data_IF_910571288932
#
_entry.id   IF_910571288932
#
_cell.length_a   1.000
_cell.length_b   1.000
_cell.length_c   1.000
_cell.angle_alpha   90.00
_cell.angle_beta   90.00
_cell.angle_gamma   90.00
#
_symmetry.space_group_name_H-M   'P 1'
#
loop_
_entity.id
_entity.type
_entity.pdbx_description
1 polymer ?
#
# COMPACT_ATOMS: atom_id res chain seq x y z
N UNK A 1 9.35 -29.07 31.36
CA UNK A 1 8.59 -27.84 31.14
C UNK A 1 8.11 -27.08 29.80
N UNK A 2 6.51 -28.08 29.32
CA UNK A 2 7.01 -28.28 27.85
C UNK A 2 6.41 -27.09 26.82
N UNK A 3 7.11 -26.97 25.80
CA UNK A 3 6.17 -26.71 24.67
C UNK A 3 5.85 -25.30 24.90
N UNK A 4 6.04 -24.21 23.93
CA UNK A 4 5.89 -22.77 22.93
C UNK A 4 6.86 -22.03 22.31
N UNK A 5 7.69 -22.73 21.90
CA UNK A 5 8.98 -23.02 20.72
C UNK A 5 8.19 -23.44 19.15
N UNK A 6 6.97 -24.25 18.92
CA UNK A 6 7.14 -24.90 18.01
C UNK A 6 5.52 -24.90 17.74
N UNK A 7 4.96 -23.94 17.96
CA UNK A 7 3.69 -23.58 16.92
C UNK A 7 3.93 -23.63 15.36
N UNK A 8 4.20 -24.90 15.32
CA UNK A 8 3.61 -25.46 13.46
C UNK A 8 3.26 -24.24 12.90
N UNK A 9 4.69 -23.24 12.26
CA UNK A 9 4.68 -22.87 10.82
C UNK A 9 3.66 -23.92 9.86
N UNK A 10 2.27 -24.26 9.74
CA UNK A 10 1.79 -25.05 8.21
C UNK A 10 2.98 -24.51 7.96
N UNK A 11 3.77 -25.33 7.28
CA UNK A 11 4.55 -25.13 5.91
C UNK A 11 3.69 -25.27 4.62
N UNK A 12 2.54 -24.54 4.47
CA UNK A 12 2.02 -24.31 3.55
C UNK A 12 3.14 -24.14 2.51
N UNK A 13 3.00 -25.26 1.55
CA UNK A 13 4.15 -25.43 0.06
C UNK A 13 3.89 -23.54 -0.03
N UNK A 14 4.91 -22.85 0.19
CA UNK A 14 4.96 -21.45 -0.52
C UNK A 14 4.57 -21.82 -1.79
N UNK A 15 3.57 -21.37 -2.86
CA UNK A 15 3.82 -21.36 -4.40
C UNK A 15 4.59 -20.12 -4.33
N UNK A 16 5.01 -20.74 -6.11
CA UNK A 16 5.92 -19.61 -6.39
C UNK A 16 4.90 -18.15 -6.82
N UNK A 17 3.94 -17.68 -6.60
CA UNK A 17 3.60 -17.10 -6.66
C UNK A 17 2.99 -16.03 -5.63
N UNK A 18 3.31 -16.29 -4.69
CA UNK A 18 3.28 -15.92 -3.10
C UNK A 18 4.85 -15.47 -2.76
N UNK A 19 5.83 -16.61 -3.19
CA UNK A 19 7.06 -16.16 -2.96
C UNK A 19 7.61 -14.56 -3.94
N UNK A 20 6.93 -14.65 -5.26
CA UNK A 20 7.25 -13.94 -5.81
C UNK A 20 6.85 -12.43 -5.23
N UNK A 21 5.36 -12.05 -5.31
CA UNK A 21 4.88 -11.13 -4.33
C UNK A 21 5.69 -10.69 -2.96
N UNK A 22 5.96 -11.55 -2.06
CA UNK A 22 6.98 -11.51 -0.57
C UNK A 22 7.82 -10.37 -1.31
N UNK A 23 8.50 -10.63 -2.34
CA UNK A 23 10.22 -9.71 -2.92
C UNK A 23 9.40 -8.73 -3.25
N UNK A 24 8.46 -8.48 -4.21
CA UNK A 24 7.78 -7.45 -4.78
C UNK A 24 7.50 -6.75 -3.48
N UNK A 25 6.97 -6.77 -2.72
CA UNK A 25 6.30 -6.29 -1.60
C UNK A 25 7.55 -5.30 -0.81
N UNK A 26 8.28 -6.25 -0.90
CA UNK A 26 9.87 -6.26 -0.01
C UNK A 26 10.13 -4.99 -0.60
N UNK A 27 10.51 -4.88 -1.65
CA UNK A 27 11.05 -3.89 -2.71
C UNK A 27 10.20 -2.64 -2.38
N UNK A 28 9.23 -2.58 -3.10
CA UNK A 28 7.85 -1.08 -2.45
C UNK A 28 7.69 -1.34 -1.25
N UNK A 29 7.43 -2.11 -0.27
CA UNK A 29 7.89 -1.64 1.18
C UNK A 29 8.96 -0.62 1.73
N UNK A 30 10.13 -1.34 0.98
CA UNK A 30 11.46 -0.60 1.51
C UNK A 30 11.49 0.84 0.91
N UNK A 31 11.07 1.36 -0.32
CA UNK A 31 11.02 2.13 -0.75
C UNK A 31 9.47 3.33 -0.46
N UNK A 32 8.55 2.55 -0.16
CA UNK A 32 7.17 3.95 0.39
C UNK A 32 7.50 3.91 2.00
N UNK A 33 7.53 2.85 2.82
CA UNK A 33 7.63 3.18 4.04
C UNK A 33 8.46 4.37 4.53
N UNK A 34 9.61 4.58 4.55
CA UNK A 34 10.42 5.93 4.94
C UNK A 34 9.34 7.49 4.82
N UNK A 35 8.50 7.43 3.63
CA UNK A 35 7.60 8.66 3.33
C UNK A 35 6.41 8.29 4.26
N UNK A 36 5.88 6.98 4.32
CA UNK A 36 4.78 6.99 5.21
C UNK A 36 4.76 7.40 6.78
N UNK A 37 6.09 6.73 7.25
CA UNK A 37 6.49 6.96 8.35
C UNK A 37 7.27 8.49 8.93
N UNK A 38 7.38 9.49 8.08
CA UNK A 38 7.61 10.83 8.06
C UNK A 38 6.35 11.65 7.76
N UNK A 39 5.09 10.79 7.25
CA UNK A 39 3.88 11.90 7.32
C UNK A 39 3.30 11.42 8.31
N UNK A 40 3.49 10.85 9.62
CA UNK A 40 2.49 10.29 11.09
C UNK A 40 1.36 10.21 10.63
N UNK A 41 1.12 9.38 9.88
CA UNK A 41 -0.10 8.48 9.14
C UNK A 41 -0.42 7.28 10.28
N UNK A 42 -0.84 8.49 11.78
CA UNK A 42 -0.90 7.85 12.99
C UNK A 42 -2.77 7.44 13.37
N UNK A 43 -3.20 7.53 12.56
CA UNK A 43 -4.76 7.65 12.64
C UNK A 43 -5.57 6.29 12.18
N UNK A 44 -6.37 5.83 13.78
CA UNK A 44 -7.17 4.47 13.36
C UNK A 44 -7.94 4.25 11.84
N UNK A 45 -8.39 5.43 11.27
CA UNK A 45 -8.60 5.40 9.99
C UNK A 45 -8.65 6.11 9.41
N UNK A 46 -8.39 6.28 7.90
CA UNK A 46 -7.74 6.74 6.54
C UNK A 46 -9.11 7.57 6.13
N UNK A 47 -9.23 8.66 5.61
CA UNK A 47 -10.41 9.13 4.81
C UNK A 47 -10.33 7.92 3.45
N UNK A 48 -11.88 7.77 3.34
CA UNK A 48 -11.96 6.69 2.07
C UNK A 48 -10.78 6.69 0.52
N UNK A 49 -11.09 8.20 0.41
CA UNK A 49 -10.74 8.58 -1.18
C UNK A 49 -9.20 8.88 -0.42
N UNK A 50 -8.06 8.78 0.60
CA UNK A 50 -6.71 8.53 0.43
C UNK A 50 -6.85 7.14 0.78
N UNK A 51 -7.83 6.63 1.61
CA UNK A 51 -7.24 5.30 2.03
C UNK A 51 -7.38 4.61 0.43
N UNK A 52 -7.73 4.80 -0.26
CA UNK A 52 -8.56 3.97 -2.14
C UNK A 52 -7.09 4.60 -3.03
N UNK A 53 -6.57 5.36 -2.49
CA UNK A 53 -5.37 6.58 -3.71
C UNK A 53 -4.40 5.65 -3.02
N UNK A 54 -4.22 5.32 -1.90
CA UNK A 54 -2.92 4.75 -1.71
C UNK A 54 -2.79 2.79 -1.46
N UNK A 55 -3.75 2.43 -1.80
CA UNK A 55 -4.08 0.81 -2.24
C UNK A 55 -3.72 1.48 -3.56
N UNK A 56 -4.40 1.86 -4.61
CA UNK A 56 -4.17 1.88 -5.73
C UNK A 56 -2.62 2.60 -6.06
N UNK A 57 -2.27 3.21 -5.21
CA UNK A 57 -0.11 3.26 -5.64
C UNK A 57 0.20 2.21 -5.66
N UNK A 58 -0.03 1.62 -4.09
CA UNK A 58 0.92 0.25 -3.96
C UNK A 58 0.55 -0.57 -5.10
N UNK A 59 -0.42 -0.98 -5.10
CA UNK A 59 -0.57 -1.76 -6.65
C UNK A 59 -0.48 -1.07 -7.82
N UNK A 60 -0.48 -0.13 -8.46
CA UNK A 60 0.39 0.54 -9.67
C UNK A 60 1.89 0.45 -9.45
N UNK A 61 2.41 0.34 -8.15
CA UNK A 61 3.72 0.34 -8.24
C UNK A 61 4.35 -1.15 -8.50
N UNK A 62 4.09 -1.86 -8.20
CA UNK A 62 4.00 -3.41 -8.35
C UNK A 62 4.09 -3.66 -9.97
N UNK A 63 2.85 -3.32 -10.39
CA UNK A 63 2.89 -3.05 -11.71
C UNK A 63 4.13 -3.68 -12.87
N UNK A 64 4.31 -2.64 -12.80
CA UNK A 64 6.25 -2.31 -13.64
C UNK A 64 7.58 -3.45 -13.15
N UNK A 65 7.53 -3.82 -11.79
CA UNK A 65 8.57 -4.81 -11.12
C UNK A 65 7.84 -5.77 -11.62
N UNK A 66 6.27 -6.24 -11.58
CA UNK A 66 5.88 -7.29 -12.67
C UNK A 66 6.19 -7.70 -13.50
N UNK A 67 6.04 -6.70 -14.99
CA UNK A 67 6.36 -6.66 -15.95
C UNK A 67 7.81 -6.98 -16.10
N UNK A 68 8.44 -6.13 -15.47
CA UNK A 68 10.05 -6.35 -15.94
C UNK A 68 10.41 -7.66 -15.49
N UNK A 69 9.76 -8.45 -14.01
CA UNK A 69 10.26 -9.84 -13.77
C UNK A 69 9.14 -11.10 -14.68
N UNK A 70 8.40 -10.57 -15.74
CA UNK A 70 8.18 -11.83 -16.41
C UNK A 70 7.34 -12.37 -15.65
N UNK A 71 6.29 -11.73 -14.61
CA UNK A 71 5.25 -12.24 -13.90
C UNK A 71 4.03 -12.70 -14.60
N UNK A 72 3.77 -13.50 -15.18
CA UNK A 72 2.00 -13.56 -15.71
C UNK A 72 0.88 -13.86 -15.41
N UNK A 73 1.44 -13.97 -13.78
CA UNK A 73 0.22 -14.08 -12.84
C UNK A 73 -0.34 -13.28 -12.32
N UNK A 74 -1.48 -12.62 -12.16
CA UNK A 74 -2.42 -11.27 -12.63
C UNK A 74 -2.69 -10.95 -10.92
N UNK A 75 -2.59 -12.27 -10.28
CA UNK A 75 -2.50 -12.21 -8.31
C UNK A 75 -2.06 -12.29 -7.79
N UNK A 76 -0.46 -11.91 -8.47
CA UNK A 76 0.98 -11.56 -8.00
C UNK A 76 0.78 -9.85 -7.19
N UNK A 77 0.50 -9.09 -8.07
CA UNK A 77 0.65 -7.30 -8.11
C UNK A 77 -0.46 -7.16 -6.94
N UNK A 78 -1.39 -7.59 -7.31
CA UNK A 78 -2.68 -8.14 -5.70
C UNK A 78 -2.15 -8.21 -4.47
N UNK A 79 -1.70 -9.56 -4.60
CA UNK A 79 -1.22 -10.29 -3.54
C UNK A 79 -0.04 -9.47 -2.73
N UNK A 80 1.05 -8.71 -3.62
CA UNK A 80 2.09 -8.21 -3.11
C UNK A 80 1.63 -6.58 -2.10
N UNK A 81 0.39 -5.99 -2.95
CA UNK A 81 0.11 -4.73 -2.63
C UNK A 81 -0.65 -5.41 -1.31
N UNK A 82 -1.46 -6.45 -1.00
CA UNK A 82 -2.26 -6.66 0.40
C UNK A 82 -0.70 -6.99 1.38
N UNK A 83 0.35 -7.72 1.10
CA UNK A 83 1.21 -7.83 1.83
C UNK A 83 2.19 -6.13 2.52
N UNK A 84 2.40 -5.26 1.21
CA UNK A 84 3.11 -4.00 1.75
C UNK A 84 1.81 -3.20 2.91
N UNK A 85 0.93 -3.08 2.29
CA UNK A 85 -0.75 -2.77 3.41
C UNK A 85 -0.22 -3.38 4.92
N UNK A 86 -0.19 -4.93 4.87
CA UNK A 86 -0.01 -5.37 6.28
C UNK A 86 1.35 -4.63 6.99
N UNK A 87 2.71 -4.38 6.22
CA UNK A 87 3.79 -4.10 6.60
C UNK A 87 3.72 -2.44 7.53
N UNK A 88 2.75 -1.86 6.42
CA UNK A 88 2.51 0.14 6.62
C UNK A 88 1.50 0.06 8.27
N UNK A 89 0.38 -1.05 8.01
CA UNK A 89 -0.92 -1.13 8.99
C UNK A 89 -0.58 -2.02 9.81
N UNK A 90 0.23 -2.37 10.63
CA UNK A 90 0.31 -4.04 11.24
C UNK A 90 -1.22 -4.39 12.17
N UNK A 91 -1.35 -3.23 13.03
CA UNK A 91 -2.49 -2.65 13.50
C UNK A 91 -3.91 -2.83 13.51
N UNK A 92 -4.07 -2.14 12.10
CA UNK A 92 -5.54 -2.21 11.10
C UNK A 92 -5.26 -2.97 9.71
N UNK A 93 -4.91 -4.21 10.00
CA UNK A 93 -4.97 -4.73 8.26
C UNK A 93 -6.61 -5.44 7.65
N UNK A 94 -7.81 -4.85 8.94
CA UNK A 94 -8.31 -5.46 8.15
C UNK A 94 -9.48 -4.18 7.43
N UNK A 95 -8.96 -3.12 7.81
CA UNK A 95 -10.08 -1.76 6.81
C UNK A 95 -9.10 -1.94 5.45
N UNK A 96 -7.92 -2.20 5.40
CA UNK A 96 -7.52 -2.34 3.54
C UNK A 96 -7.21 -3.65 3.01
N UNK A 97 -7.75 -4.90 3.51
CA UNK A 97 -8.22 -6.18 3.60
C UNK A 97 -9.17 -5.95 2.44
N UNK A 98 -10.49 -5.34 3.34
CA UNK A 98 -11.55 -5.10 2.38
C UNK A 98 -11.29 -4.45 1.37
N UNK A 99 -10.62 -3.52 1.50
CA UNK A 99 -10.20 -2.25 0.58
C UNK A 99 -9.59 -3.17 -1.19
N UNK A 100 -9.34 -3.80 -0.89
CA UNK A 100 -8.99 -5.30 -2.43
C UNK A 100 -10.25 -5.52 -2.90
N UNK A 101 -11.43 -5.27 -2.54
CA UNK A 101 -13.36 -5.74 -2.89
C UNK A 101 -13.40 -4.63 -3.91
N UNK A 102 -13.93 -4.84 -5.12
CA UNK A 102 -14.21 -4.49 -5.96
C UNK A 102 -14.98 -3.05 -5.84
N UNK A 103 -15.41 -2.89 -4.85
CA UNK A 103 -16.19 -1.34 -4.83
C UNK A 103 -14.50 -0.49 -4.71
N UNK A 104 -13.57 -0.48 -4.12
CA UNK A 104 -12.71 0.53 -4.29
C UNK A 104 -11.91 0.60 -5.35
N UNK A 105 -11.36 -0.57 -5.92
CA UNK A 105 -10.66 -1.10 -7.73
C UNK A 105 -12.31 -0.31 -8.89
N UNK A 106 -12.93 0.13 -8.58
CA UNK A 106 -13.94 0.55 -9.62
C UNK A 106 -13.66 2.08 -9.16
N UNK A 107 -13.07 2.96 -7.96
CA UNK A 107 -13.28 4.43 -7.91
C UNK A 107 -12.22 5.24 -8.45
N UNK A 108 -12.68 6.59 -8.75
CA UNK A 108 -12.01 7.44 -9.31
C UNK A 108 -10.14 7.49 -8.53
N UNK A 109 -10.71 8.04 -6.85
CA UNK A 109 -9.71 7.87 -6.26
C UNK A 109 -8.72 6.58 -6.28
N UNK A 110 -8.98 5.34 -6.31
CA UNK A 110 -7.94 4.14 -6.68
C UNK A 110 -7.35 4.75 -8.16
N UNK A 111 -7.89 4.78 -9.41
CA UNK A 111 -7.41 4.94 -10.56
C UNK A 111 -6.29 5.87 -10.18
N UNK A 112 -6.23 7.05 -9.85
CA UNK A 112 -5.14 8.17 -9.60
C UNK A 112 -4.42 7.55 -8.89
N UNK A 113 -4.62 7.06 -7.65
CA UNK A 113 -3.17 6.30 -7.18
C UNK A 113 -2.82 5.47 -7.97
N UNK A 114 -3.16 4.52 -8.38
CA UNK A 114 -2.35 3.51 -9.74
C UNK A 114 -1.81 3.64 -10.46
N UNK A 115 -2.46 5.50 -11.32
CA UNK A 115 -1.64 6.29 -12.39
C UNK A 115 -0.20 6.63 -11.74
N UNK A 116 -0.50 7.32 -10.36
CA UNK A 116 0.82 7.34 -9.71
C UNK A 116 2.01 6.39 -9.34
N UNK A 117 1.54 5.53 -8.71
CA UNK A 117 1.88 4.26 -8.49
C UNK A 117 2.79 3.40 -9.85
N UNK A 118 2.07 3.70 -10.67
CA UNK A 118 2.78 3.36 -12.20
C UNK A 118 3.61 3.99 -12.79
N UNK A 119 4.04 5.80 -12.31
CA UNK A 119 4.70 6.34 -12.78
C UNK A 119 6.29 6.58 -11.70
N UNK A 120 5.68 6.36 -10.64
CA UNK A 120 6.95 5.89 -9.91
C UNK A 120 7.72 4.41 -9.93
N UNK A 121 6.58 3.49 -10.00
CA UNK A 121 7.22 1.84 -9.92
C UNK A 121 8.23 1.98 -11.51
N UNK A 122 7.86 2.76 -12.69
CA UNK A 122 8.29 3.13 -13.94
C UNK A 122 9.66 3.71 -13.55
N UNK A 123 9.68 4.77 -13.00
CA UNK A 123 10.59 5.75 -12.26
C UNK A 123 11.98 4.42 -11.69
N UNK A 124 11.46 3.78 -10.76
CA UNK A 124 11.98 2.37 -10.41
C UNK A 124 13.06 2.05 -11.30
N UNK A 125 12.15 1.43 -12.00
CA UNK A 125 12.71 0.05 -13.35
C UNK A 125 13.58 0.60 -13.45
N UNK A 126 13.57 1.74 -14.09
CA UNK A 126 14.40 2.57 -14.65
C UNK A 126 15.60 2.49 -14.41
N UNK A 127 15.57 3.55 -13.23
CA UNK A 127 16.57 4.37 -12.41
C UNK A 127 16.67 3.74 -10.79
N UNK A 128 16.17 2.86 -10.39
CA UNK A 128 16.40 2.31 -8.91
C UNK A 128 15.78 3.38 -8.16
N UNK A 129 15.28 4.13 -8.35
CA UNK A 129 14.95 5.28 -7.41
C UNK A 129 13.40 5.64 -7.54
N UNK A 130 12.56 5.46 -6.03
CA UNK A 130 11.24 6.07 -6.23
C UNK A 130 11.18 7.87 -6.80
N UNK A 131 10.07 7.87 -6.96
CA UNK A 131 9.40 9.24 -7.40
C UNK A 131 8.69 9.81 -6.37
N UNK A 132 7.64 10.78 -6.72
CA UNK A 132 7.35 12.25 -5.50
C UNK A 132 5.83 11.99 -5.34
N UNK A 133 5.20 10.59 -6.48
CA UNK A 133 3.91 10.54 -6.61
C UNK A 133 2.65 10.44 -5.23
N UNK A 134 3.92 9.85 -4.35
CA UNK A 134 3.57 9.30 -2.84
C UNK A 134 3.18 10.53 -2.04
N UNK A 135 4.84 11.41 -2.04
CA UNK A 135 4.56 12.72 -1.10
C UNK A 135 3.53 13.47 -1.60
N UNK A 136 3.09 13.99 -3.14
CA UNK A 136 1.83 14.40 -3.61
C UNK A 136 0.51 14.22 -2.85
N UNK A 137 0.38 12.66 -2.92
CA UNK A 137 -0.80 12.06 -2.82
C UNK A 137 -1.08 12.78 -1.47
N UNK A 138 0.44 12.30 -0.35
CA UNK A 138 -0.11 12.72 1.22
C UNK A 138 -0.22 14.31 1.86
N UNK A 139 0.72 14.87 0.56
CA UNK A 139 0.83 16.45 0.59
C UNK A 139 -0.59 17.30 0.23
N UNK A 140 -1.04 16.39 -0.60
CA UNK A 140 -2.70 17.20 -0.86
C UNK A 140 -4.17 16.58 -0.15
N UNK A 141 -4.09 15.47 -0.08
CA UNK A 141 -5.28 14.94 0.84
C UNK A 141 -5.21 14.73 2.12
N UNK A 142 -3.84 14.41 2.60
CA UNK A 142 -3.68 13.98 4.08
C UNK A 142 -3.64 15.38 4.87
N UNK A 143 -3.25 16.39 4.11
CA UNK A 143 -2.79 17.64 4.99
C UNK A 143 -4.18 18.52 4.94
N UNK A 144 -4.51 18.44 3.66
CA UNK A 144 -6.02 18.93 3.32
C UNK A 144 -7.22 18.38 4.37
N UNK A 145 -6.91 16.96 5.05
CA UNK A 145 -7.72 16.27 6.04
C UNK A 145 -7.73 17.13 7.19
N UNK A 146 -6.14 17.23 7.63
CA UNK A 146 -5.88 17.75 8.86
C UNK A 146 -6.06 19.05 9.19
N UNK A 147 -6.03 19.79 8.22
CA UNK A 147 -6.68 21.18 8.32
C UNK A 147 -8.28 21.48 8.59
N UNK A 148 -9.09 20.49 7.57
CA UNK A 148 -10.14 21.10 7.57
C UNK A 148 -10.62 20.26 9.37
N UNK A 149 -10.00 19.16 9.73
CA UNK A 149 -10.29 18.17 11.08
C UNK A 149 -10.26 19.64 12.61
N UNK A 150 -9.09 20.26 12.04
CA UNK A 150 -9.17 21.54 13.30
C UNK A 150 -10.00 22.54 12.85
N UNK A 151 -10.49 22.59 11.76
CA UNK A 151 -11.55 23.70 11.72
C UNK A 151 -13.02 23.67 12.07
N UNK A 152 -12.89 22.11 12.03
CA UNK A 152 -14.37 21.72 12.10
C UNK A 152 -14.16 21.23 13.86
N UNK A 153 -12.81 21.02 14.48
CA UNK A 153 -13.32 21.15 16.10
C UNK A 153 -12.98 22.24 16.87
N UNK A 154 -12.96 24.12 16.20
CA UNK A 154 -12.56 25.25 16.62
C UNK A 154 -14.37 25.89 16.38
N UNK A 155 -15.20 25.42 15.70
CA UNK A 155 -16.00 25.88 14.90
C UNK A 155 -16.91 25.90 16.69
N UNK A 156 -17.48 26.82 17.08
CA UNK A 156 -18.75 26.97 18.14
C UNK A 156 -20.08 26.48 17.83
N UNK A 157 -20.33 25.89 18.68
CA UNK A 157 -21.48 24.50 18.68
C UNK A 157 -22.78 25.94 18.51
#
# INVERSE_FOLDING_TARGET
MFQRLYEVHEVTQETKALATARKIAAIVASLVLPTIARSELAYSALPDALEAKLVGYLKGFCLPICAAWQVDDADVPTAATGLVITLMFPDSPASFSASIDGLIAGSEAFRIGVDAGRRDGELYRTTGRKGTALLQILANDFRGFCDYSKVAADAPA
#
